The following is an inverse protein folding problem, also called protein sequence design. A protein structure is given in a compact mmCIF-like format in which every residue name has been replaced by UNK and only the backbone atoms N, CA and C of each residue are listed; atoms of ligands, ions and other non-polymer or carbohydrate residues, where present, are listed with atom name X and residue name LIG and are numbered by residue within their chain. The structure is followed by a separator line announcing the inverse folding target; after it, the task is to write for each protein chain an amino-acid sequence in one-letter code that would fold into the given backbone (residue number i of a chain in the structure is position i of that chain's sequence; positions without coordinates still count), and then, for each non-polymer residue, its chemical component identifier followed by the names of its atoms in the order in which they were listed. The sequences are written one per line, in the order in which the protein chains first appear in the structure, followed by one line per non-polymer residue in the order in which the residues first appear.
data_IF_272072511801
#
_entry.id   IF_272072511801
#
_cell.length_a   1.000
_cell.length_b   1.000
_cell.length_c   1.000
_cell.angle_alpha   90.00
_cell.angle_beta   90.00
_cell.angle_gamma   90.00
#
_symmetry.space_group_name_H-M   'P 1'
#
loop_
_entity.id
_entity.type
_entity.pdbx_description
1 polymer ?
#
# COMPACT_ATOMS: atom_id res chain seq x y z
N UNK A 1 9.62 -16.45 -1.88
CA UNK A 1 9.83 -16.63 -0.44
C UNK A 1 11.39 -17.53 -0.02
N UNK A 2 11.56 -18.39 -0.70
CA UNK A 2 12.69 -19.44 -0.91
C UNK A 2 13.62 -18.61 -0.50
N UNK A 3 14.02 -16.95 -1.80
CA UNK A 3 15.33 -16.30 -2.00
C UNK A 3 15.49 -15.59 -0.12
N UNK A 4 14.07 -15.09 0.95
CA UNK A 4 14.35 -14.88 2.16
C UNK A 4 14.10 -15.61 2.86
N UNK A 5 14.04 -16.74 2.70
CA UNK A 5 14.41 -18.03 4.20
C UNK A 5 15.43 -18.18 4.21
N UNK A 6 16.34 -18.22 2.78
CA UNK A 6 17.81 -19.02 2.42
C UNK A 6 18.15 -17.67 2.98
N UNK A 7 18.03 -16.56 2.61
CA UNK A 7 18.61 -15.14 3.14
C UNK A 7 18.61 -15.12 5.17
N UNK A 8 17.69 -16.16 5.90
CA UNK A 8 17.55 -16.06 7.06
C UNK A 8 16.50 -15.18 7.46
N UNK A 9 15.66 -14.81 6.62
CA UNK A 9 14.64 -14.29 7.17
C UNK A 9 13.44 -15.20 7.24
N UNK A 10 12.15 -15.02 8.21
CA UNK A 10 11.01 -15.47 8.45
C UNK A 10 9.85 -15.17 7.57
N UNK A 11 9.21 -16.08 6.87
CA UNK A 11 8.24 -15.64 5.72
C UNK A 11 6.79 -15.86 6.31
N UNK A 12 6.08 -15.22 6.54
CA UNK A 12 4.29 -15.21 6.57
C UNK A 12 3.51 -15.13 5.65
N UNK A 13 2.41 -15.68 4.88
CA UNK A 13 2.17 -15.60 3.51
C UNK A 13 0.29 -15.69 4.01
N UNK A 14 -0.17 -14.50 3.16
CA UNK A 14 -1.70 -14.51 3.07
C UNK A 14 -2.02 -14.35 1.56
N UNK A 15 -2.43 -15.78 1.32
CA UNK A 15 -3.01 -15.92 0.04
C UNK A 15 -4.53 -16.04 0.85
N UNK A 16 -5.07 -14.60 0.01
CA UNK A 16 -6.43 -14.30 -0.13
C UNK A 16 -7.12 -15.21 -0.81
N UNK A 17 -6.46 -15.65 -1.91
CA UNK A 17 -7.87 -16.98 -2.55
C UNK A 17 -8.17 -18.34 -1.85
N UNK A 18 -6.85 -18.47 -1.24
CA UNK A 18 -6.86 -19.67 -0.71
C UNK A 18 -7.41 -19.35 0.53
N UNK A 19 -7.24 -18.38 1.22
CA UNK A 19 -7.89 -18.22 2.55
C UNK A 19 -9.24 -18.20 2.42
N UNK A 20 -10.19 -17.64 1.33
CA UNK A 20 -11.17 -17.72 0.74
C UNK A 20 -11.72 -16.16 1.55
N UNK A 21 -10.73 -15.25 1.83
CA UNK A 21 -10.41 -14.05 2.34
C UNK A 21 -12.17 -13.06 2.03
N UNK A 22 -13.33 -13.06 2.46
CA UNK A 22 -14.35 -12.17 2.82
C UNK A 22 -14.12 -10.59 2.41
N UNK A 23 -13.79 -9.76 1.12
CA UNK A 23 -13.42 -8.86 0.97
C UNK A 23 -14.32 -7.95 1.40
N UNK A 24 -16.00 -8.13 1.66
CA UNK A 24 -16.50 -7.27 1.83
C UNK A 24 -16.92 -7.04 3.45
N UNK A 25 -17.03 -5.83 3.83
CA UNK A 25 -17.32 -4.98 4.85
C UNK A 25 -18.41 -5.69 5.38
N UNK A 26 -18.75 -5.83 6.03
CA UNK A 26 -20.19 -6.71 6.94
C UNK A 26 -19.98 -6.04 8.21
N UNK A 27 -21.64 -6.30 9.14
CA UNK A 27 -21.59 -6.11 10.35
C UNK A 27 -21.12 -7.29 11.05
N UNK A 28 -21.13 -8.61 10.83
CA UNK A 28 -20.10 -9.48 10.95
C UNK A 28 -18.27 -9.81 11.05
N UNK A 29 -18.49 -9.03 11.15
CA UNK A 29 -16.54 -8.29 10.94
C UNK A 29 -16.40 -7.51 12.57
N UNK A 30 -17.58 -7.61 13.31
CA UNK A 30 -17.57 -7.31 14.54
C UNK A 30 -18.13 -8.34 15.48
N UNK A 31 -17.28 -9.12 16.24
CA UNK A 31 -18.14 -10.40 17.35
C UNK A 31 -18.32 -9.65 18.50
N UNK A 32 -18.41 -8.32 18.82
CA UNK A 32 -18.98 -7.43 19.98
C UNK A 32 -19.61 -6.24 19.60
N UNK A 33 -20.90 -6.29 18.62
CA UNK A 33 -20.87 -5.08 18.35
C UNK A 33 -22.12 -4.61 18.93
N UNK A 34 -21.85 -3.96 20.29
CA UNK A 34 -22.94 -3.26 21.12
C UNK A 34 -23.81 -2.21 20.90
N UNK A 35 -23.31 -1.80 19.68
CA UNK A 35 -24.37 -0.45 18.97
C UNK A 35 -25.64 -0.79 18.30
N UNK A 36 -26.81 -0.76 18.69
CA UNK A 36 -27.99 -1.51 17.88
C UNK A 36 -28.46 0.02 17.43
N UNK A 37 -27.75 0.94 17.23
CA UNK A 37 -28.59 1.67 16.57
C UNK A 37 -28.23 1.05 14.93
N UNK A 38 -29.75 2.11 13.99
CA UNK A 38 -29.81 1.48 12.83
C UNK A 38 -28.80 2.66 11.92
N UNK A 39 -27.44 3.36 12.80
CA UNK A 39 -26.60 3.99 11.79
C UNK A 39 -25.00 3.71 12.44
N UNK A 40 -24.44 2.55 11.78
CA UNK A 40 -23.35 1.94 12.20
C UNK A 40 -22.12 2.34 11.07
N UNK A 41 -21.42 3.43 12.09
CA UNK A 41 -19.96 3.99 11.13
C UNK A 41 -19.22 2.87 11.50
N UNK A 42 -18.95 2.20 10.12
CA UNK A 42 -17.86 0.97 10.29
C UNK A 42 -16.47 1.38 10.61
N UNK A 43 -15.63 2.42 10.23
CA UNK A 43 -14.51 3.35 10.81
C UNK A 43 -14.51 3.01 12.46
N UNK A 44 -15.29 3.48 12.74
CA UNK A 44 -15.69 4.01 14.17
C UNK A 44 -15.44 2.79 15.27
N UNK A 45 -16.34 1.92 14.70
CA UNK A 45 -16.77 0.57 15.12
C UNK A 45 -15.88 -0.06 14.99
N UNK A 46 -14.68 -0.65 14.29
CA UNK A 46 -13.68 -1.02 13.73
C UNK A 46 -12.00 -0.82 14.87
N UNK A 47 -12.20 0.97 14.66
CA UNK A 47 -11.48 1.54 15.79
C UNK A 47 -11.43 0.91 17.29
N UNK A 48 -13.01 0.44 17.96
CA UNK A 48 -13.24 0.48 18.63
C UNK A 48 -13.14 -1.06 19.33
N UNK A 49 -13.74 -1.57 18.05
CA UNK A 49 -13.57 -3.16 18.19
C UNK A 49 -12.11 -3.88 18.14
N UNK A 50 -11.03 -3.33 17.70
CA UNK A 50 -9.81 -3.58 17.76
C UNK A 50 -9.10 -3.49 18.83
N UNK A 51 -9.22 -1.93 19.61
CA UNK A 51 -8.85 -1.79 21.03
C UNK A 51 -9.66 -3.06 22.09
N UNK A 52 -10.69 -3.63 21.85
CA UNK A 52 -11.20 -4.66 22.71
C UNK A 52 -11.03 -5.79 22.13
N UNK A 53 -10.13 -6.24 21.22
CA UNK A 53 -10.10 -7.00 20.22
C UNK A 53 -11.17 -7.87 19.92
N UNK A 54 -12.64 -7.18 19.60
CA UNK A 54 -13.46 -8.07 19.07
C UNK A 54 -13.88 -7.56 17.61
N UNK A 55 -13.13 -7.59 17.04
CA UNK A 55 -12.98 -8.06 15.54
C UNK A 55 -13.13 -9.39 14.93
N UNK A 56 -13.53 -10.04 14.07
CA UNK A 56 -13.70 -11.23 13.54
C UNK A 56 -12.03 -11.69 13.35
N UNK A 57 -12.21 -12.83 13.98
CA UNK A 57 -10.62 -13.18 13.85
C UNK A 57 -10.07 -13.48 12.52
N UNK A 58 -10.45 -13.40 11.79
CA UNK A 58 -9.78 -13.02 10.38
C UNK A 58 -8.94 -12.17 9.57
N UNK A 59 -9.56 -11.36 10.36
CA UNK A 59 -9.30 -9.52 10.17
C UNK A 59 -8.39 -9.59 11.37
N UNK A 60 -8.59 -9.76 12.63
CA UNK A 60 -7.41 -9.65 13.68
C UNK A 60 -6.00 -10.65 13.26
N UNK A 61 -6.26 -11.68 12.57
CA UNK A 61 -4.97 -12.75 12.20
C UNK A 61 -4.22 -11.88 10.80
N UNK A 62 -4.56 -10.75 9.86
CA UNK A 62 -3.97 -10.27 8.79
C UNK A 62 -3.39 -8.82 10.16
N UNK A 63 -4.06 -8.39 10.69
CA UNK A 63 -3.16 -6.94 11.75
C UNK A 63 -2.22 -7.89 12.48
N UNK A 64 -2.34 -9.23 12.83
CA UNK A 64 -0.92 -9.87 13.91
C UNK A 64 -0.04 -9.82 12.69
N UNK A 65 -0.63 -10.30 11.57
CA UNK A 65 0.81 -11.14 11.03
C UNK A 65 1.72 -9.13 9.90
N UNK A 66 0.92 -8.78 10.13
CA UNK A 66 1.15 -6.76 9.40
C UNK A 66 2.27 -6.40 10.93
N UNK A 67 1.78 -6.72 11.89
CA UNK A 67 2.31 -6.42 13.15
C UNK A 67 3.38 -7.04 13.13
N UNK A 68 3.83 -8.17 13.65
CA UNK A 68 4.94 -9.18 12.90
C UNK A 68 5.85 -8.52 12.33
N UNK A 69 5.56 -8.12 10.68
CA UNK A 69 6.26 -8.08 9.82
C UNK A 69 6.97 -6.63 9.58
N UNK A 70 8.51 -6.81 9.22
CA UNK A 70 8.67 -5.51 9.11
C UNK A 70 9.05 -5.15 7.67
N UNK A 71 8.76 -6.03 6.55
CA UNK A 71 8.42 -6.01 5.38
C UNK A 71 7.50 -6.32 4.50
N UNK A 72 6.33 -5.93 4.07
CA UNK A 72 5.19 -5.99 3.57
C UNK A 72 5.37 -6.27 1.66
N UNK A 73 5.02 -7.76 1.28
CA UNK A 73 4.92 -7.82 -0.65
C UNK A 73 3.68 -8.09 -0.92
N UNK A 74 3.21 -7.21 -1.54
CA UNK A 74 1.77 -7.06 -2.40
C UNK A 74 2.02 -7.33 -3.51
N UNK A 75 1.89 -9.03 -3.71
CA UNK A 75 1.66 -9.50 -5.54
C UNK A 75 0.43 -9.33 -5.72
N UNK A 76 0.25 -8.80 -6.48
CA UNK A 76 -0.83 -9.20 -7.34
C UNK A 76 -0.92 -8.74 -8.80
N UNK A 77 -1.91 -8.88 -9.74
CA UNK A 77 -2.20 -8.42 -11.04
C UNK A 77 -2.74 -7.47 -11.28
N UNK A 78 -2.19 -6.63 -11.67
CA UNK A 78 -2.92 -5.32 -11.91
C UNK A 78 -4.45 -5.21 -12.49
N UNK A 79 -5.26 -5.40 -12.20
CA UNK A 79 -6.96 -5.05 -12.60
C UNK A 79 -7.87 -3.86 -13.02
N UNK A 80 -7.92 -3.48 -13.71
CA UNK A 80 -8.64 -2.42 -14.17
C UNK A 80 -7.89 -0.80 -13.57
N UNK A 81 -6.61 -1.08 -13.90
CA UNK A 81 -5.86 0.05 -13.35
C UNK A 81 -5.54 -0.08 -11.54
N UNK A 82 -5.96 -1.12 -11.04
CA UNK A 82 -6.12 -0.58 -9.73
C UNK A 82 -5.80 -2.35 -8.97
N UNK A 83 -6.00 -2.17 -7.32
CA UNK A 83 -5.89 -3.56 -7.15
C UNK A 83 -7.21 -4.33 -7.10
N UNK A 84 -6.84 -6.02 -7.44
CA UNK A 84 -7.96 -7.01 -7.15
C UNK A 84 -8.93 -6.42 -6.17
N UNK A 85 -10.05 -6.78 -6.17
CA UNK A 85 -10.54 -6.33 -5.38
C UNK A 85 -11.10 -7.17 -3.93
N UNK A 86 -10.71 -8.79 -4.07
CA UNK A 86 -10.14 -9.33 -2.97
C UNK A 86 -9.38 -8.31 -2.28
N UNK A 87 -8.07 -8.24 -2.54
CA UNK A 87 -6.95 -7.08 -1.94
C UNK A 87 -7.81 -6.14 -2.01
N UNK A 88 -8.43 -5.39 -2.55
CA UNK A 88 -8.77 -3.67 -2.12
C UNK A 88 -9.94 -4.39 -0.49
N UNK A 89 -10.43 -5.02 -0.40
CA UNK A 89 -11.26 -5.52 0.45
C UNK A 89 -10.57 -5.55 1.79
N UNK A 90 -9.66 -6.74 1.56
CA UNK A 90 -8.50 -7.35 2.54
C UNK A 90 -8.21 -5.28 3.26
N UNK A 91 -7.59 -4.51 2.40
CA UNK A 91 -6.79 -3.08 2.52
C UNK A 91 -8.04 -2.54 3.71
N UNK A 92 -8.96 -2.29 3.01
CA UNK A 92 -10.28 -1.94 3.57
C UNK A 92 -10.49 -2.18 5.66
N UNK A 93 -10.47 -3.99 5.47
CA UNK A 93 -10.76 -4.20 6.49
C UNK A 93 -9.55 -4.55 7.69
N UNK A 94 -8.40 -4.14 6.92
CA UNK A 94 -7.41 -4.44 7.65
C UNK A 94 -6.54 -3.15 8.43
N UNK A 95 -6.60 -2.60 7.10
CA UNK A 95 -5.80 -0.85 7.40
C UNK A 95 -7.17 -0.30 8.44
N UNK A 96 -6.85 -0.45 9.77
CA UNK A 96 -8.30 0.19 10.30
C UNK A 96 -7.75 1.65 11.20
N UNK A 97 -8.57 2.41 11.49
CA UNK A 97 -7.74 3.72 12.52
C UNK A 97 -7.75 3.16 13.73
N UNK A 98 -6.40 3.54 14.44
CA UNK A 98 -6.14 2.94 15.57
C UNK A 98 -5.13 1.83 15.60
N UNK A 99 -4.81 1.05 14.43
CA UNK A 99 -3.64 0.25 14.33
C UNK A 99 -2.76 0.65 13.23
N UNK A 100 -3.47 1.36 12.13
CA UNK A 100 -2.91 1.69 10.70
C UNK A 100 -2.60 3.11 10.94
N UNK A 101 -3.02 3.93 11.19
CA UNK A 101 -3.67 5.57 11.07
C UNK A 101 -4.43 6.31 11.97
N UNK A 102 -4.38 7.09 12.76
CA UNK A 102 -5.22 7.67 13.76
C UNK A 102 -5.25 9.28 13.13
N UNK A 103 -6.26 9.98 12.81
CA UNK A 103 -6.19 11.23 12.01
C UNK A 103 -6.38 12.48 13.27
N UNK A 104 -7.25 11.85 14.22
CA UNK A 104 -7.09 12.48 16.12
C UNK A 104 -6.18 13.41 16.69
N UNK A 105 -5.15 12.26 16.40
CA UNK A 105 -3.61 12.47 17.21
C UNK A 105 -2.66 12.80 16.22
N UNK A 106 -2.49 12.49 14.75
CA UNK A 106 -1.96 13.04 13.62
C UNK A 106 -0.77 11.88 13.37
N UNK A 107 -1.47 10.45 13.33
CA UNK A 107 -0.60 9.28 13.02
C UNK A 107 -0.88 9.13 11.97
N UNK A 108 -0.45 9.88 11.35
CA UNK A 108 -0.19 9.74 9.62
C UNK A 108 0.65 10.08 8.75
N UNK A 109 1.54 9.78 7.85
CA UNK A 109 2.58 10.06 7.18
C UNK A 109 3.59 9.02 7.87
N UNK A 110 5.19 10.60 7.88
CA UNK A 110 5.86 9.52 9.25
C UNK A 110 5.61 9.63 10.21
N UNK A 111 4.43 9.57 10.49
CA UNK A 111 4.09 9.51 12.18
C UNK A 111 3.16 8.60 12.20
N UNK A 112 2.70 8.20 10.94
CA UNK A 112 1.69 6.59 11.14
C UNK A 112 1.97 5.91 11.77
N UNK A 113 0.79 4.59 12.36
CA UNK A 113 1.07 3.52 13.12
C UNK A 113 1.96 1.99 12.63
N UNK A 114 2.08 2.27 11.43
CA UNK A 114 2.88 1.31 10.96
C UNK A 114 3.93 2.19 10.40
N UNK A 115 4.86 3.06 11.49
CA UNK A 115 6.01 3.38 10.78
C UNK A 115 7.34 2.56 11.07
N UNK A 116 8.49 2.66 10.55
CA UNK A 116 9.25 1.88 10.64
C UNK A 116 9.22 -0.02 9.79
N UNK A 117 7.47 -0.25 8.73
CA UNK A 117 7.84 -0.99 8.17
C UNK A 117 8.01 -0.85 6.46
N UNK A 118 8.17 -1.49 6.06
CA UNK A 118 8.67 -1.23 4.57
C UNK A 118 7.65 -2.23 3.96
N UNK A 119 7.40 -1.44 2.49
CA UNK A 119 6.59 -2.07 1.35
C UNK A 119 6.68 -2.14 0.24
N UNK A 120 6.91 -2.99 -0.78
CA UNK A 120 7.09 -3.18 -2.09
C UNK A 120 5.45 -3.95 -3.00
N UNK A 121 5.11 -3.25 -3.68
CA UNK A 121 3.97 -3.49 -4.37
C UNK A 121 4.57 -4.60 -5.72
N UNK A 122 4.76 -5.70 -5.82
CA UNK A 122 4.98 -6.54 -6.97
C UNK A 122 4.03 -7.12 -7.97
N UNK A 123 3.87 -6.17 -9.36
CA UNK A 123 2.70 -6.16 -9.65
C UNK A 123 2.72 -6.89 -11.73
N UNK A 124 2.06 -7.34 -11.87
CA UNK A 124 1.86 -7.89 -12.98
C UNK A 124 1.08 -7.27 -14.17
N UNK A 125 0.84 -6.86 -15.14
CA UNK A 125 0.33 -6.28 -16.24
C UNK A 125 -0.14 -7.32 -17.63
N UNK A 126 -0.91 -7.25 -18.16
CA UNK A 126 -1.58 -7.46 -19.65
C UNK A 126 -0.59 -6.64 -20.50
N UNK A 127 -0.83 -5.18 -20.15
CA UNK A 127 -0.23 -4.75 -21.60
C UNK A 127 1.24 -4.42 -21.11
N UNK A 128 2.09 -3.67 -22.21
CA UNK A 128 3.23 -3.81 -22.92
C UNK A 128 3.93 -2.55 -21.98
N UNK A 129 4.95 -2.53 -21.58
CA UNK A 129 5.80 -1.39 -21.01
C UNK A 129 5.69 -0.54 -21.74
N UNK A 130 5.52 0.14 -23.04
CA UNK A 130 5.73 1.03 -23.59
C UNK A 130 3.82 1.39 -23.64
N UNK A 131 3.06 1.01 -23.46
CA UNK A 131 1.37 0.98 -23.47
C UNK A 131 1.54 1.86 -22.08
N UNK A 132 2.36 2.41 -20.87
CA UNK A 132 2.13 2.71 -20.00
C UNK A 132 3.05 3.85 -19.55
N UNK A 133 3.69 4.84 -20.88
CA UNK A 133 4.08 5.60 -20.68
C UNK A 133 3.07 6.87 -20.64
N UNK A 134 4.06 8.05 -20.68
CA UNK A 134 2.90 9.57 -20.62
C UNK A 134 2.33 9.48 -22.13
N UNK A 135 2.57 9.11 -23.13
CA UNK A 135 2.05 8.83 -24.43
C UNK A 135 1.49 7.61 -24.88
N UNK A 136 1.48 6.59 -23.83
CA UNK A 136 0.80 5.18 -24.38
C UNK A 136 -0.35 5.20 -23.76
N UNK A 137 -1.26 4.85 -24.70
CA UNK A 137 -2.95 4.54 -24.62
C UNK A 137 -3.12 3.78 -23.11
N UNK A 138 -2.22 2.99 -22.38
CA UNK A 138 -3.32 2.77 -21.22
C UNK A 138 -2.84 4.08 -20.15
N UNK A 139 -1.90 5.09 -20.50
CA UNK A 139 -1.30 6.36 -19.60
C UNK A 139 -0.43 6.00 -18.67
N UNK A 140 0.48 6.51 -18.00
CA UNK A 140 1.38 6.75 -16.56
C UNK A 140 1.38 6.14 -15.86
N UNK A 141 1.53 5.08 -15.74
CA UNK A 141 1.68 4.22 -14.69
C UNK A 141 1.57 4.93 -13.10
N UNK A 142 2.39 5.24 -13.04
CA UNK A 142 2.76 6.54 -11.34
C UNK A 142 1.34 7.00 -10.66
N UNK A 143 0.43 7.57 -12.21
CA UNK A 143 -1.09 8.09 -11.93
C UNK A 143 -1.64 6.85 -11.00
N UNK A 144 -1.65 5.53 -11.77
CA UNK A 144 -2.30 4.67 -11.07
C UNK A 144 -2.24 3.74 -10.01
N UNK A 145 -0.95 3.93 -9.87
CA UNK A 145 -0.22 3.23 -8.18
C UNK A 145 -0.49 4.14 -7.32
N UNK A 146 -0.06 6.35 -7.28
CA UNK A 146 0.01 6.58 -6.54
C UNK A 146 -0.93 6.45 -5.70
N UNK A 147 -2.59 6.28 -5.67
CA UNK A 147 -3.50 5.97 -4.30
C UNK A 147 -3.03 4.95 -3.74
N UNK A 148 -2.32 3.96 -4.28
CA UNK A 148 -2.34 2.34 -3.44
C UNK A 148 -0.48 2.82 -2.61
N UNK A 149 0.18 3.24 -3.58
CA UNK A 149 1.29 3.97 -2.65
C UNK A 149 0.97 4.89 -1.41
N UNK A 150 0.55 5.73 -1.63
CA UNK A 150 -0.73 7.13 -0.61
C UNK A 150 -0.94 6.26 0.30
N UNK A 151 -2.00 5.38 0.21
CA UNK A 151 -2.86 4.51 1.60
C UNK A 151 -1.57 3.82 2.23
N UNK A 152 -0.80 3.04 2.05
CA UNK A 152 0.32 2.67 3.08
C UNK A 152 0.75 4.62 3.32
N UNK A 153 1.54 4.74 2.49
CA UNK A 153 2.57 5.90 2.54
C UNK A 153 1.78 6.68 4.04
N UNK A 154 0.10 7.16 3.74
CA UNK A 154 -0.39 7.78 4.97
C UNK A 154 -0.22 6.65 6.53
N UNK A 155 -0.33 4.78 6.73
CA UNK A 155 -0.14 4.24 7.38
C UNK A 155 1.29 4.42 8.13
N UNK A 156 2.15 5.44 7.25
CA UNK A 156 3.72 5.68 8.07
C UNK A 156 4.95 4.55 7.47
N UNK A 157 4.49 3.61 6.23
CA UNK A 157 4.98 3.01 5.37
C UNK A 157 6.12 3.45 4.51
N UNK A 158 7.25 2.57 4.77
CA UNK A 158 7.95 3.12 3.42
C UNK A 158 7.92 2.43 2.80
N UNK A 159 7.38 3.14 1.41
CA UNK A 159 7.10 2.40 0.13
C UNK A 159 8.45 2.08 -0.98
N UNK A 160 8.49 1.00 -0.97
CA UNK A 160 10.05 0.63 -2.05
C UNK A 160 9.15 0.98 -3.69
N UNK A 161 10.41 1.12 -4.51
CA UNK A 161 9.70 0.92 -5.54
C UNK A 161 9.17 -0.05 -6.20
N UNK A 162 8.20 0.00 -6.75
CA UNK A 162 7.52 -0.88 -7.38
C UNK A 162 8.20 -2.24 -8.03
N UNK A 163 8.09 -3.57 -8.11
CA UNK A 163 8.52 -4.47 -8.98
C UNK A 163 7.61 -4.67 -10.04
N UNK A 164 7.67 -3.93 -11.60
CA UNK A 164 6.08 -4.64 -11.93
C UNK A 164 6.63 -5.51 -14.01
N UNK A 165 6.23 -6.51 -13.78
CA UNK A 165 6.50 -7.65 -15.08
C UNK A 165 5.27 -6.76 -16.22
N UNK A 166 5.63 -6.22 -17.16
CA UNK A 166 4.68 -6.38 -18.52
C UNK A 166 4.74 -6.85 -19.35
N UNK A 167 3.41 -7.26 -19.86
CA UNK A 167 3.29 -8.02 -21.13
C UNK A 167 3.01 -9.38 -20.59
N UNK A 168 2.65 -9.48 -19.41
CA UNK A 168 2.73 -11.54 -18.49
C UNK A 168 1.93 -12.05 -19.27
N UNK A 169 0.81 -11.94 -19.96
CA UNK A 169 -0.11 -12.40 -20.59
C UNK A 169 0.69 -13.48 -22.07
N UNK A 170 2.19 -12.69 -22.46
CA UNK A 170 2.91 -13.07 -23.66
C UNK A 170 4.16 -13.69 -23.21
N UNK A 171 4.70 -13.36 -21.92
CA UNK A 171 5.69 -14.01 -21.25
C UNK A 171 6.52 -15.36 -21.47
N UNK A 172 7.63 -15.58 -22.33
CA UNK A 172 8.43 -17.12 -22.70
C UNK A 172 9.06 -17.34 -21.15
N UNK A 173 9.83 -18.65 -21.31
CA UNK A 173 10.29 -19.28 -19.99
C UNK A 173 11.74 -18.35 -19.86
N UNK A 174 11.94 -18.19 -20.79
CA UNK A 174 13.37 -17.51 -20.80
C UNK A 174 13.58 -16.00 -20.04
N UNK A 175 12.04 -15.57 -20.21
CA UNK A 175 11.67 -14.51 -19.57
C UNK A 175 11.20 -14.32 -18.27
N UNK A 176 10.55 -15.17 -17.99
CA UNK A 176 10.88 -15.38 -17.09
C UNK A 176 11.60 -16.47 -15.72
N UNK A 177 12.91 -16.68 -16.42
CA UNK A 177 13.82 -17.10 -15.27
C UNK A 177 14.25 -15.38 -15.41
N UNK A 178 14.85 -14.83 -16.25
CA UNK A 178 14.98 -13.46 -16.25
C UNK A 178 14.37 -12.48 -15.46
N UNK A 179 12.75 -12.32 -14.94
CA UNK A 179 12.54 -12.28 -14.12
C UNK A 179 12.55 -12.39 -12.58
N UNK A 180 12.92 -13.69 -12.68
CA UNK A 180 12.95 -14.90 -11.62
C UNK A 180 14.12 -14.11 -11.04
N UNK A 181 15.46 -13.84 -11.49
CA UNK A 181 16.79 -13.81 -11.31
C UNK A 181 17.38 -12.32 -10.69
N UNK A 182 16.32 -11.00 -11.75
CA UNK A 182 16.34 -9.78 -11.25
C UNK A 182 15.19 -9.65 -10.09
N UNK A 183 14.47 -10.25 -9.51
CA UNK A 183 14.18 -10.34 -7.89
C UNK A 183 14.80 -11.05 -7.26
N UNK A 184 15.09 -12.08 -7.43
CA UNK A 184 16.35 -12.49 -6.38
C UNK A 184 17.06 -11.75 -6.17
N UNK A 185 17.91 -11.71 -7.18
CA UNK A 185 19.28 -10.13 -6.69
C UNK A 185 18.16 -8.80 -6.11
N UNK A 186 17.65 -7.94 -6.64
CA UNK A 186 17.11 -7.27 -5.93
C UNK A 186 16.49 -7.54 -4.33
N UNK A 187 16.01 -8.76 -3.72
CA UNK A 187 15.37 -9.36 -2.70
C UNK A 187 16.88 -9.07 -1.76
N UNK A 188 18.24 -9.74 -2.46
CA UNK A 188 19.12 -9.60 -1.51
C UNK A 188 19.84 -8.23 -0.85
N UNK A 189 18.94 -6.90 -1.25
CA UNK A 189 19.77 -5.58 -0.69
C UNK A 189 18.43 -4.92 -0.35
N UNK A 190 16.93 -5.39 -0.04
CA UNK A 190 15.87 -5.09 -0.33
C UNK A 190 15.72 -4.04 1.11
N UNK A 191 16.62 -4.09 2.24
CA UNK A 191 16.09 -3.38 3.49
C UNK A 191 17.29 -2.34 3.18
N UNK A 192 18.14 -2.19 2.29
CA UNK A 192 19.31 -1.29 2.09
C UNK A 192 18.47 0.17 1.19
N UNK A 193 17.48 -0.75 0.22
CA UNK A 193 17.20 0.19 -0.64
C UNK A 193 16.33 2.00 -0.37
N UNK A 194 16.74 2.66 -0.82
CA UNK A 194 15.99 4.25 -0.64
C UNK A 194 14.69 3.96 -0.75
N UNK A 195 13.36 4.63 0.16
CA UNK A 195 12.17 4.66 -0.10
C UNK A 195 11.54 5.64 -0.92
N UNK A 196 10.35 5.54 -1.64
CA UNK A 196 9.81 7.12 -2.38
C UNK A 196 9.68 7.58 -1.10
N UNK A 197 9.96 8.85 -1.60
CA UNK A 197 9.82 10.40 -0.43
C UNK A 197 8.23 10.50 -0.93
N UNK A 198 7.67 10.78 0.02
CA UNK A 198 6.57 11.18 0.27
C UNK A 198 6.54 12.66 1.03
N UNK A 199 5.46 13.63 0.81
CA UNK A 199 5.61 15.17 1.82
C UNK A 199 5.74 14.93 3.32
N UNK A 200 6.38 15.16 3.96
CA UNK A 200 6.32 15.41 5.50
C UNK A 200 5.03 16.04 6.28
N UNK A 201 4.20 15.60 6.61
CA UNK A 201 3.07 16.76 7.43
C UNK A 201 3.54 18.06 7.85
N UNK A 202 5.26 18.25 8.25
CA UNK A 202 5.50 19.81 8.55
C UNK A 202 5.58 20.86 7.16
N UNK A 203 5.17 20.01 6.05
CA UNK A 203 5.04 20.30 4.64
C UNK A 203 3.33 20.98 4.88
N UNK A 204 2.57 20.77 5.77
CA UNK A 204 1.08 20.90 5.59
C UNK A 204 0.60 21.93 6.53
N UNK A 205 -0.10 23.09 6.45
CA UNK A 205 -0.49 23.87 7.77
C UNK A 205 -1.98 23.06 8.03
N UNK A 206 -1.89 22.68 9.13
CA UNK A 206 -3.04 21.86 10.05
C UNK A 206 -3.74 23.26 10.86
N UNK A 207 -5.18 23.07 10.89
CA UNK A 207 -6.23 21.80 10.68
C UNK A 207 -6.62 22.35 8.45
N UNK A 208 -6.31 22.84 8.32
CA UNK A 208 -6.16 23.60 6.68
C UNK A 208 -6.11 21.82 5.78
N UNK A 209 -4.84 20.83 6.08
CA UNK A 209 -4.58 20.01 5.44
C UNK A 209 -4.20 20.57 4.24
N UNK A 210 -3.01 21.56 3.88
CA UNK A 210 -2.86 22.46 2.56
C UNK A 210 -1.82 22.89 2.61
N UNK A 211 -0.54 22.78 1.36
CA UNK A 211 0.66 22.73 1.74
C UNK A 211 0.92 24.29 2.20
N UNK A 212 2.03 24.40 2.84
CA UNK A 212 2.54 25.70 4.24
C UNK A 212 3.42 26.80 2.65
N UNK A 213 3.12 28.31 2.61
CA UNK A 213 3.30 28.91 1.40
C UNK A 213 4.77 28.43 2.04
N UNK A 214 5.55 28.32 2.91
CA UNK A 214 6.99 28.34 3.00
C UNK A 214 7.47 26.92 2.27
N UNK A 215 6.59 25.74 2.42
CA UNK A 215 6.84 24.87 1.49
C UNK A 215 7.11 25.25 -0.06
N UNK A 216 5.49 26.27 -0.61
CA UNK A 216 5.22 26.48 -2.27
C UNK A 216 6.25 27.52 -2.74
N UNK A 217 6.60 28.54 -1.55
CA UNK A 217 7.84 29.46 -2.49
C UNK A 217 9.40 28.39 -2.65
N UNK A 218 9.24 26.99 -1.72
CA UNK A 218 10.31 26.41 -2.46
C UNK A 218 10.46 25.40 -4.07
N UNK A 219 9.16 25.27 -4.32
CA UNK A 219 8.22 24.34 -5.22
C UNK A 219 9.05 25.00 -6.96
N UNK A 220 9.50 24.50 -7.23
CA UNK A 220 10.48 24.69 -8.91
C UNK A 220 9.44 24.36 -9.67
N UNK A 221 9.79 23.87 -10.84
CA UNK A 221 9.21 23.73 -12.09
C UNK A 221 8.95 22.13 -12.23
N UNK A 222 8.81 21.23 -11.10
CA UNK A 222 8.64 19.73 -11.24
C UNK A 222 7.30 19.74 -10.08
N UNK A 223 6.87 18.84 -9.94
CA UNK A 223 5.72 18.66 -9.12
C UNK A 223 6.55 18.17 -8.11
N UNK A 224 6.33 17.93 -6.46
CA UNK A 224 7.12 17.26 -5.63
C UNK A 224 6.98 15.55 -5.41
N UNK A 225 5.75 15.29 -5.56
CA UNK A 225 4.95 14.06 -5.91
C UNK A 225 3.73 14.13 -7.09
N UNK A 226 3.47 12.82 -7.47
CA UNK A 226 2.53 12.51 -8.26
C UNK A 226 0.95 13.53 -7.98
N UNK A 227 0.71 13.21 -6.44
CA UNK A 227 -0.94 13.36 -5.81
C UNK A 227 -0.66 15.52 -5.39
N UNK A 228 0.68 16.01 -5.18
CA UNK A 228 0.94 17.38 -5.02
C UNK A 228 1.64 17.76 -6.20
N UNK A 229 0.52 17.58 -7.77
CA UNK A 229 1.58 18.37 -8.34
C UNK A 229 0.86 19.82 -8.75
N UNK A 230 0.12 20.42 -8.58
CA UNK A 230 -0.17 21.90 -8.56
C UNK A 230 0.33 22.03 -9.83
N UNK A 231 -0.44 21.37 -11.13
CA UNK A 231 0.09 21.88 -12.47
C UNK A 231 0.95 21.82 -13.00
N UNK A 232 2.19 21.48 -12.24
CA UNK A 232 3.75 20.98 -13.03
C UNK A 232 3.98 19.61 -13.19
N UNK A 233 4.98 19.88 -13.76
CA UNK A 233 5.47 18.34 -14.42
C UNK A 233 6.04 16.97 -13.32
N UNK A 234 5.24 16.18 -13.79
CA UNK A 234 5.22 14.65 -12.61
C UNK A 234 6.75 14.01 -12.83
N UNK A 235 7.32 13.72 -11.78
CA UNK A 235 8.66 13.34 -12.17
C UNK A 235 8.49 11.96 -12.17
N UNK A 236 9.02 11.24 -13.10
CA UNK A 236 9.03 9.91 -12.99
C UNK A 236 9.96 9.10 -12.01
N UNK A 237 9.69 8.90 -10.65
CA UNK A 237 10.12 8.09 -9.73
C UNK A 237 10.70 6.54 -10.20
#
# INVERSE_FOLDING_TARGET
MEVLEEMGHEVKVSDLYAQNFDPVIRRKDFTDLTDDTKHINYSREAAKCYKKKTLAPYIMEEIEKISWADLLFFQFPLYWYSLPAILKGWIDKVLIEGFAYDFNCGAVLENGLLKGKRAMLSITTGAQRSMYSPKGIAGDLNINLWPIQYTLGICGVEMLKPYIVHGALYINEDTIKGVEENLKKRLTGIFEEEPMKFLSLKSYAFPKGELTDEFLAQVQDKAPTVGQHMGKPIINT
#
